data_IF_487706418170
#
_entry.id   IF_487706418170
#
_cell.length_a   1.000
_cell.length_b   1.000
_cell.length_c   1.000
_cell.angle_alpha   90.00
_cell.angle_beta   90.00
_cell.angle_gamma   90.00
#
_symmetry.space_group_name_H-M   'P 1'
#
loop_
_entity.id
_entity.type
_entity.pdbx_description
1 polymer ?
#
# COMPACT_ATOMS: atom_id res chain seq x y z
N UNK A 1 -16.75 9.13 11.50
CA UNK A 1 -15.21 8.29 11.85
C UNK A 1 -14.66 9.75 12.38
N UNK A 2 -13.51 9.84 13.27
CA UNK A 2 -12.82 11.10 13.70
C UNK A 2 -11.63 10.58 12.32
N UNK A 3 -11.15 12.10 12.04
CA UNK A 3 -10.40 12.52 10.70
C UNK A 3 -8.81 12.00 12.12
N UNK A 4 -8.12 10.87 11.84
CA UNK A 4 -6.92 10.58 12.33
C UNK A 4 -5.50 11.14 11.36
N UNK A 5 -5.30 10.76 9.95
CA UNK A 5 -4.93 11.64 9.11
C UNK A 5 -5.13 12.48 7.50
N UNK A 6 -4.44 13.14 7.56
CA UNK A 6 -4.64 13.84 5.90
C UNK A 6 -5.45 13.43 5.06
N UNK A 7 -5.23 11.45 4.83
CA UNK A 7 -5.86 11.09 3.92
C UNK A 7 -7.42 10.89 4.13
N UNK A 8 -7.61 10.81 5.83
CA UNK A 8 -8.95 10.48 6.08
C UNK A 8 -9.85 11.70 6.05
N UNK A 9 -9.21 12.97 6.28
CA UNK A 9 -9.82 14.12 5.98
C UNK A 9 -10.12 14.56 4.36
N UNK A 10 -9.18 14.24 3.49
CA UNK A 10 -9.36 14.28 2.13
C UNK A 10 -10.55 13.35 1.52
N UNK A 11 -10.71 11.96 2.04
CA UNK A 11 -11.78 11.11 1.99
C UNK A 11 -13.03 11.60 2.31
N UNK A 12 -12.86 12.16 3.25
CA UNK A 12 -14.01 12.68 4.19
C UNK A 12 -14.64 13.75 3.26
N UNK A 13 -13.91 14.87 2.74
CA UNK A 13 -14.31 16.10 2.14
C UNK A 13 -14.81 15.60 0.57
N UNK A 14 -14.26 14.45 -0.17
CA UNK A 14 -14.83 14.18 -1.23
C UNK A 14 -16.12 13.00 -1.22
N UNK A 15 -16.11 12.40 -0.11
CA UNK A 15 -17.66 11.83 0.19
C UNK A 15 -18.28 12.28 0.32
N UNK A 16 -17.92 13.60 1.04
CA UNK A 16 -19.38 14.44 1.54
C UNK A 16 -19.53 15.41 0.19
N UNK A 17 -18.63 15.64 -0.48
CA UNK A 17 -19.07 16.42 -1.84
C UNK A 17 -19.63 15.85 -2.96
N UNK A 18 -19.34 14.18 -2.64
CA UNK A 18 -19.85 13.66 -3.75
C UNK A 18 -21.59 13.59 -3.51
N UNK A 19 -21.91 12.80 -1.89
CA UNK A 19 -22.91 12.58 -1.51
C UNK A 19 -24.04 14.24 -1.78
N UNK A 20 -23.62 15.24 -1.38
CA UNK A 20 -24.26 16.77 -1.94
C UNK A 20 -24.38 16.96 -3.14
N UNK A 21 -23.76 16.25 -4.58
CA UNK A 21 -23.52 16.53 -5.80
C UNK A 21 -24.66 15.53 -5.83
N UNK A 22 -24.92 13.91 -5.36
CA UNK A 22 -25.76 13.33 -5.90
C UNK A 22 -27.20 13.61 -4.94
N UNK A 23 -27.45 14.09 -4.50
CA UNK A 23 -28.63 14.82 -3.58
C UNK A 23 -29.58 15.65 -4.69
N UNK A 24 -28.73 15.77 -5.86
CA UNK A 24 -30.22 16.48 -7.09
C UNK A 24 -30.47 15.11 -7.98
N UNK A 25 -29.96 13.99 -7.83
CA UNK A 25 -30.04 12.79 -8.29
C UNK A 25 -31.14 11.56 -7.45
N UNK A 26 -32.04 10.66 -7.93
CA UNK A 26 -32.49 10.04 -7.53
C UNK A 26 -32.15 8.40 -6.79
N UNK A 27 -32.07 9.08 -5.39
CA UNK A 27 -32.09 7.72 -4.27
C UNK A 27 -31.92 6.20 -4.11
N UNK A 28 -31.44 5.15 -5.03
CA UNK A 28 -31.27 3.94 -5.15
C UNK A 28 -29.72 3.32 -5.88
N UNK A 29 -29.36 4.55 -6.42
CA UNK A 29 -28.43 3.65 -7.12
C UNK A 29 -27.03 4.34 -6.41
N UNK A 30 -26.74 4.79 -5.54
CA UNK A 30 -25.73 5.69 -4.89
C UNK A 30 -24.95 4.67 -4.21
N UNK A 31 -25.04 3.77 -3.50
CA UNK A 31 -24.12 2.43 -3.01
C UNK A 31 -23.06 2.01 -3.70
N UNK A 32 -23.78 1.52 -5.31
CA UNK A 32 -22.98 1.06 -5.85
C UNK A 32 -21.77 2.17 -6.29
N UNK A 33 -22.74 2.71 -6.48
CA UNK A 33 -21.86 3.99 -7.86
C UNK A 33 -20.61 4.60 -6.60
N UNK A 34 -20.67 4.70 -5.19
CA UNK A 34 -19.62 5.51 -4.72
C UNK A 34 -18.09 3.95 -4.71
N UNK A 35 -18.54 2.81 -4.58
CA UNK A 35 -17.95 1.58 -4.73
C UNK A 35 -17.16 1.61 -6.18
N UNK A 36 -18.34 1.95 -7.36
CA UNK A 36 -17.21 2.08 -8.71
C UNK A 36 -16.57 3.01 -8.76
N UNK A 37 -16.62 4.07 -8.22
CA UNK A 37 -16.23 5.14 -8.09
C UNK A 37 -14.55 5.54 -7.48
N UNK A 38 -14.19 4.92 -6.51
CA UNK A 38 -13.15 4.62 -5.51
C UNK A 38 -12.85 3.45 -5.80
N UNK A 39 -11.58 2.71 -5.92
CA UNK A 39 -10.91 1.83 -5.60
C UNK A 39 -11.18 0.96 -4.03
N UNK A 40 -11.13 -0.39 -3.77
CA UNK A 40 -11.94 -0.51 -2.98
C UNK A 40 -10.14 -0.46 -1.92
N UNK A 41 -8.87 -0.71 -2.52
CA UNK A 41 -7.87 -0.64 -1.53
C UNK A 41 -7.39 0.55 -1.03
N UNK A 42 -7.86 1.76 -1.90
CA UNK A 42 -7.94 3.11 -1.30
C UNK A 42 -8.74 3.43 -0.14
N UNK A 43 -9.81 2.88 0.37
CA UNK A 43 -10.52 2.80 1.45
C UNK A 43 -10.38 1.67 2.54
N UNK A 44 -9.38 1.02 2.42
CA UNK A 44 -9.58 -0.06 3.01
C UNK A 44 -8.21 0.99 3.97
N UNK A 45 -8.43 0.51 5.49
CA UNK A 45 -7.70 0.94 6.13
C UNK A 45 -7.24 -0.05 7.37
N UNK A 46 -7.04 -1.42 7.38
CA UNK A 46 -7.12 -2.16 7.74
C UNK A 46 -6.12 -3.28 6.98
N UNK A 47 -5.38 -3.90 7.77
CA UNK A 47 -3.95 -4.78 7.38
C UNK A 47 -4.48 -6.40 7.82
N UNK A 48 -4.56 -7.32 6.87
CA UNK A 48 -4.43 -8.65 7.52
C UNK A 48 -3.59 -9.45 7.55
N UNK A 49 -2.99 -9.79 8.50
CA UNK A 49 -1.79 -10.75 8.79
C UNK A 49 -2.19 -12.38 9.04
N UNK A 50 -1.44 -13.07 8.26
CA UNK A 50 -1.83 -14.91 8.70
C UNK A 50 -0.44 -15.02 9.29
N UNK A 51 -0.84 -15.62 11.02
CA UNK A 51 0.16 -16.21 11.45
C UNK A 51 0.19 -17.23 11.29
N UNK A 52 1.25 -17.73 11.15
CA UNK A 52 2.02 -19.26 10.75
C UNK A 52 1.40 -19.86 12.31
N UNK A 53 0.88 -21.03 12.08
CA UNK A 53 0.57 -22.40 12.96
C UNK A 53 2.06 -22.26 14.20
N UNK A 54 1.45 -22.11 15.27
CA UNK A 54 2.50 -22.74 16.00
C UNK A 54 2.64 -24.25 16.05
N UNK A 55 2.40 -24.89 15.38
CA UNK A 55 2.81 -26.39 15.28
C UNK A 55 3.83 -26.51 14.02
N UNK A 56 3.93 -25.52 13.07
CA UNK A 56 4.58 -25.53 11.88
C UNK A 56 6.17 -25.56 12.88
N UNK A 57 6.86 -26.11 12.13
CA UNK A 57 8.58 -25.82 11.99
C UNK A 57 9.08 -24.83 12.07
N UNK A 58 9.94 -24.44 12.56
CA UNK A 58 10.66 -23.22 11.38
C UNK A 58 12.09 -24.02 10.30
N UNK A 59 11.66 -23.42 9.75
CA UNK A 59 12.55 -24.06 8.47
C UNK A 59 14.21 -23.58 8.09
N UNK A 60 14.90 -24.35 7.96
CA UNK A 60 16.57 -23.57 7.67
C UNK A 60 16.68 -22.79 6.60
N UNK A 61 17.09 -21.63 6.35
CA UNK A 61 16.79 -20.84 4.98
C UNK A 61 17.65 -21.68 3.98
N UNK A 62 18.69 -22.69 4.00
CA UNK A 62 19.09 -23.74 2.90
C UNK A 62 17.55 -24.44 2.53
N UNK A 63 16.89 -24.89 2.97
CA UNK A 63 16.00 -26.10 2.89
C UNK A 63 14.98 -25.04 1.92
N UNK A 64 14.70 -23.69 2.09
CA UNK A 64 13.64 -23.28 1.13
C UNK A 64 13.99 -23.53 -0.46
N UNK A 65 13.42 -24.30 -0.80
CA UNK A 65 13.71 -24.69 -2.64
C UNK A 65 12.39 -24.37 -3.26
N UNK A 66 12.85 -24.29 -4.38
CA UNK A 66 11.57 -23.72 -5.56
C UNK A 66 10.42 -24.65 -5.24
N UNK A 67 9.89 -25.61 -4.35
CA UNK A 67 8.46 -26.25 -4.17
C UNK A 67 7.77 -25.49 -2.92
N UNK A 68 8.39 -24.42 -2.28
CA UNK A 68 8.05 -23.75 -0.98
C UNK A 68 7.59 -22.22 -1.89
N UNK A 69 7.44 -22.00 -3.12
CA UNK A 69 7.16 -21.25 -3.99
C UNK A 69 5.86 -20.95 -4.04
N UNK A 70 5.58 -19.45 -3.38
CA UNK A 70 4.06 -19.51 -3.27
C UNK A 70 2.58 -19.96 -2.06
N UNK A 71 4.11 -20.81 -0.94
CA UNK A 71 3.48 -21.48 0.14
C UNK A 71 3.74 -20.30 1.41
N UNK A 72 3.12 -20.33 2.33
CA UNK A 72 3.54 -19.87 3.84
C UNK A 72 4.56 -20.72 4.43
N UNK A 73 5.81 -19.91 4.42
CA UNK A 73 6.71 -21.05 5.64
C UNK A 73 7.13 -19.99 6.29
N UNK A 74 7.45 -20.65 7.60
CA UNK A 74 7.59 -19.71 8.83
C UNK A 74 9.54 -20.50 8.71
N UNK A 75 10.20 -19.17 8.87
CA UNK A 75 12.08 -19.56 8.85
C UNK A 75 12.56 -18.93 9.74
N UNK A 76 13.59 -19.35 10.83
CA UNK A 76 14.48 -18.81 11.30
C UNK A 76 16.11 -18.26 11.25
N UNK A 77 16.66 -17.01 11.15
CA UNK A 77 17.58 -16.80 11.14
C UNK A 77 18.14 -15.34 11.88
N UNK A 78 18.82 -14.89 11.43
CA UNK A 78 19.69 -13.25 11.95
C UNK A 78 19.70 -12.37 11.36
N UNK A 79 19.12 -11.29 11.64
CA UNK A 79 18.99 -10.14 10.86
C UNK A 79 20.40 -9.28 10.22
N UNK A 80 20.59 -9.21 9.22
CA UNK A 80 22.09 -8.89 9.04
C UNK A 80 22.17 -7.42 8.91
N UNK A 81 20.99 -6.81 7.83
CA UNK A 81 20.96 -5.57 7.65
C UNK A 81 19.58 -4.79 7.77
N UNK A 82 18.83 -4.11 7.83
CA UNK A 82 17.45 -3.08 7.90
C UNK A 82 18.22 -1.79 7.01
N UNK A 83 17.18 -1.70 6.45
CA UNK A 83 16.97 -0.43 5.73
C UNK A 83 16.02 0.46 6.40
N UNK A 84 16.36 2.12 6.51
CA UNK A 84 14.77 2.85 6.98
C UNK A 84 13.45 2.61 6.71
N UNK A 85 12.32 2.90 7.41
CA UNK A 85 11.42 2.71 6.75
C UNK A 85 10.90 4.10 5.76
N UNK A 86 10.82 3.25 4.78
CA UNK A 86 10.33 4.84 3.20
C UNK A 86 8.90 4.18 2.91
N UNK A 87 7.86 5.37 2.78
CA UNK A 87 6.75 5.28 2.36
C UNK A 87 6.52 4.25 0.65
N UNK A 88 5.78 3.45 0.77
CA UNK A 88 5.62 2.74 -0.14
C UNK A 88 4.35 3.17 -0.77
N UNK A 89 3.81 3.48 -2.27
CA UNK A 89 2.69 4.20 -2.33
C UNK A 89 2.00 2.91 -2.77
N UNK A 90 0.73 2.83 -2.60
CA UNK A 90 -0.48 1.16 -2.64
C UNK A 90 -1.29 1.97 -3.94
N UNK A 91 -1.57 2.95 -3.96
CA UNK A 91 -2.62 4.22 -4.45
C UNK A 91 -2.38 5.49 -4.95
N UNK A 92 -2.24 5.99 -6.06
CA UNK A 92 -1.63 7.21 -6.19
C UNK A 92 -3.34 8.05 -7.01
N UNK A 93 -3.31 8.41 -6.63
CA UNK A 93 -4.38 9.54 -7.24
C UNK A 93 -3.84 10.83 -7.85
N UNK A 94 -4.64 11.23 -8.39
CA UNK A 94 -4.35 12.32 -10.11
C UNK A 94 -5.21 12.82 -10.04
N UNK A 95 -5.37 13.92 -10.30
CA UNK A 95 -6.32 15.33 -10.82
C UNK A 95 -5.78 16.18 -12.24
N UNK A 96 -6.83 16.04 -13.05
CA UNK A 96 -6.63 16.61 -14.17
C UNK A 96 -6.58 18.18 -14.28
N UNK A 97 -5.80 18.88 -14.73
CA UNK A 97 -5.92 20.46 -14.95
C UNK A 97 -6.60 21.19 -15.46
N UNK A 98 -7.39 20.15 -16.45
CA UNK A 98 -8.45 20.73 -17.53
C UNK A 98 -9.92 20.44 -17.16
N UNK A 99 -10.12 18.94 -16.57
CA UNK A 99 -11.37 18.75 -16.71
C UNK A 99 -11.50 18.31 -15.00
N UNK A 100 -10.72 18.46 -14.13
CA UNK A 100 -11.08 18.32 -12.79
C UNK A 100 -11.17 17.01 -12.21
N UNK A 101 -11.56 15.84 -13.29
CA UNK A 101 -11.73 15.02 -12.94
C UNK A 101 -10.87 13.86 -12.49
N UNK A 102 -11.02 13.47 -10.68
CA UNK A 102 -9.85 12.64 -10.32
C UNK A 102 -9.96 11.03 -10.83
N UNK A 103 -8.54 10.85 -10.89
CA UNK A 103 -8.18 9.78 -11.94
C UNK A 103 -7.55 8.24 -10.30
N UNK A 104 -7.61 7.13 -9.77
CA UNK A 104 -7.20 6.33 -9.45
C UNK A 104 -5.87 5.39 -9.87
N UNK A 105 -4.99 4.98 -9.34
CA UNK A 105 -3.67 3.71 -10.18
C UNK A 105 -3.66 3.12 -9.00
N UNK A 106 -3.89 1.94 -8.75
CA UNK A 106 -3.84 1.00 -7.95
C UNK A 106 -1.52 0.62 -8.55
N UNK A 107 -1.11 0.77 -7.42
CA UNK A 107 0.30 0.16 -7.33
C UNK A 107 0.27 -1.11 -7.11
N UNK A 108 1.05 -2.12 -7.62
CA UNK A 108 0.91 -3.60 -7.30
C UNK A 108 2.94 -4.13 -7.01
N UNK A 109 3.76 -2.71 -7.76
CA UNK A 109 5.26 -2.84 -7.76
C UNK A 109 6.17 -2.19 -7.35
N UNK A 110 7.48 -2.38 -7.42
CA UNK A 110 8.50 -1.48 -6.48
C UNK A 110 8.33 -0.24 -7.86
N UNK A 111 8.10 -0.41 -8.58
CA UNK A 111 8.26 0.79 -9.85
C UNK A 111 6.82 0.86 -10.65
N UNK A 112 6.51 2.08 -10.71
CA UNK A 112 4.69 1.98 -11.81
C UNK A 112 5.16 3.24 -12.74
N UNK A 113 4.44 3.28 -13.60
CA UNK A 113 4.37 4.82 -14.78
C UNK A 113 3.12 5.35 -14.92
N UNK A 114 3.08 6.45 -14.22
CA UNK A 114 2.10 7.56 -14.26
C UNK A 114 1.47 7.29 -15.38
N UNK A 115 0.11 7.66 -15.48
CA UNK A 115 -1.24 8.01 -16.49
C UNK A 115 -0.27 9.53 -17.21
N UNK A 116 -0.27 9.64 -18.32
CA UNK A 116 -0.10 10.61 -19.00
C UNK A 116 -1.05 11.77 -19.20
N UNK A 117 -1.94 10.88 -19.83
CA UNK A 117 -3.55 11.47 -20.53
C UNK A 117 -4.16 11.47 -19.10
N UNK A 118 -5.43 12.53 -19.26
CA UNK A 118 -6.55 11.92 -18.69
C UNK A 118 -7.57 10.84 -19.55
N UNK A 119 -8.51 9.44 -18.76
CA UNK A 119 -8.88 8.74 -18.82
C UNK A 119 -10.83 9.52 -18.96
N UNK A 120 -10.76 10.57 -18.31
CA UNK A 120 -12.12 11.04 -18.57
C UNK A 120 -12.77 11.31 -19.76
N UNK A 121 -14.39 11.05 -19.48
CA UNK A 121 -14.89 11.00 -21.15
C UNK A 121 -14.94 12.63 -21.47
N UNK A 122 -15.33 13.46 -20.78
CA UNK A 122 -15.18 15.11 -20.75
C UNK A 122 -13.48 15.29 -21.60
N UNK A 123 -12.35 14.47 -21.21
CA UNK A 123 -11.07 15.10 -22.00
C UNK A 123 -10.39 14.41 -22.98
N UNK A 124 -11.77 12.89 -23.11
CA UNK A 124 -11.30 12.70 -24.45
C UNK A 124 -12.40 13.06 -25.48
N UNK A 125 -13.58 13.21 -25.16
CA UNK A 125 -14.37 13.97 -26.05
C UNK A 125 -14.09 15.39 -26.83
N UNK A 126 -13.76 16.22 -25.87
CA UNK A 126 -13.04 17.35 -26.22
C UNK A 126 -11.69 17.57 -26.83
N UNK A 127 -10.73 16.45 -26.74
CA UNK A 127 -9.64 16.08 -27.59
C UNK A 127 -8.73 17.25 -26.57
N UNK A 128 -8.81 17.75 -25.09
CA UNK A 128 -8.16 18.56 -24.66
C UNK A 128 -6.86 18.32 -23.94
N UNK A 129 -6.65 17.27 -24.58
CA UNK A 129 -5.02 16.17 -23.50
C UNK A 129 -4.86 16.49 -22.18
N UNK A 130 -5.80 16.79 -21.44
CA UNK A 130 -4.98 17.19 -20.36
C UNK A 130 -4.36 16.70 -18.97
N UNK A 131 -3.52 17.11 -18.74
CA UNK A 131 -2.22 17.36 -18.16
C UNK A 131 -3.04 16.47 -16.49
N UNK A 132 -2.05 15.45 -16.23
CA UNK A 132 -2.26 14.51 -14.75
C UNK A 132 -1.42 15.34 -14.10
N UNK A 133 -2.01 15.70 -12.93
CA UNK A 133 -1.14 15.94 -11.89
C UNK A 133 -1.09 14.87 -10.42
N UNK A 134 -0.39 14.67 -9.89
CA UNK A 134 -0.17 13.80 -8.58
C UNK A 134 -0.64 14.11 -7.38
N UNK A 135 -1.07 14.15 -6.90
CA UNK A 135 -2.19 14.20 -5.47
C UNK A 135 -1.86 13.50 -4.24
N UNK A 136 -0.61 14.13 -3.99
CA UNK A 136 0.14 13.18 -2.59
C UNK A 136 -0.75 13.06 -1.15
N UNK A 137 -1.77 13.78 -1.26
CA UNK A 137 -2.92 14.21 0.18
C UNK A 137 -3.79 13.53 -0.20
N UNK A 138 -4.30 13.15 -1.18
CA UNK A 138 -5.21 11.66 -2.17
C UNK A 138 -4.90 10.62 -2.28
N UNK A 139 -3.03 10.30 -1.91
CA UNK A 139 -2.95 8.97 -2.51
C UNK A 139 -2.39 7.72 -1.02
N UNK A 140 -2.65 6.70 -1.22
CA UNK A 140 -2.58 5.76 -0.49
C UNK A 140 -0.88 5.50 -0.34
N UNK A 141 -0.45 5.13 1.00
CA UNK A 141 1.37 4.56 1.15
C UNK A 141 0.46 4.25 2.42
N UNK A 142 2.19 2.92 2.01
CA UNK A 142 2.10 2.32 3.04
C UNK A 142 3.67 1.97 3.53
N UNK A 143 3.40 1.32 5.05
CA UNK A 143 5.20 1.46 5.27
C UNK A 143 6.25 0.23 4.83
N UNK A 144 7.25 0.83 3.89
CA UNK A 144 8.29 -0.26 3.39
C UNK A 144 9.35 -0.16 3.90
N UNK A 145 9.75 -1.54 4.27
CA UNK A 145 11.23 -1.79 4.91
C UNK A 145 11.77 -3.26 4.51
N UNK A 146 12.88 -3.11 4.13
CA UNK A 146 13.83 -3.74 3.43
C UNK A 146 14.75 -4.62 4.63
N UNK A 147 14.31 -6.08 4.68
CA UNK A 147 15.66 -6.88 5.47
C UNK A 147 16.04 -7.52 4.98
N UNK A 148 17.59 -8.22 5.69
CA UNK A 148 18.20 -9.31 4.28
C UNK A 148 18.53 -9.84 5.85
N UNK A 149 18.42 -11.25 5.70
CA UNK A 149 18.59 -12.37 6.86
C UNK A 149 19.12 -13.37 6.54
N UNK A 150 20.51 -13.63 7.45
CA UNK A 150 21.11 -15.06 6.85
C UNK A 150 20.90 -16.08 7.92
N UNK A 151 21.15 -17.30 7.86
CA UNK A 151 21.41 -18.38 8.52
C UNK A 151 21.50 -18.56 10.24
N UNK A 152 20.70 -19.16 11.03
CA UNK A 152 21.23 -19.17 12.57
C UNK A 152 22.79 -20.55 12.11
N UNK A 153 24.06 -19.69 12.30
CA UNK A 153 25.16 -21.22 12.48
C UNK A 153 25.29 -21.28 13.91
N UNK A 154 24.47 -22.16 14.00
CA UNK A 154 24.62 -23.26 15.25
C UNK A 154 26.08 -24.34 14.98
N UNK A 155 26.52 -24.62 13.82
CA UNK A 155 27.71 -24.99 13.91
C UNK A 155 29.12 -24.78 13.68
N UNK A 156 28.88 -23.37 13.17
CA UNK A 156 30.80 -22.76 12.93
C UNK A 156 30.68 -21.47 14.13
N UNK A 157 30.91 -21.91 15.66
CA UNK A 157 32.31 -21.46 16.43
C UNK A 157 31.75 -20.09 16.49
N UNK A 158 31.58 -19.87 18.02
CA UNK A 158 31.99 -18.52 18.70
C UNK A 158 31.36 -17.40 18.52
N UNK A 159 30.24 -16.73 18.71
CA UNK A 159 29.58 -15.37 19.00
C UNK A 159 29.50 -15.74 20.63
N UNK A 160 30.35 -16.37 21.62
CA UNK A 160 30.58 -15.86 22.71
C UNK A 160 31.23 -14.97 22.71
N UNK A 161 31.65 -14.01 21.85
CA UNK A 161 32.03 -13.04 22.48
C UNK A 161 31.85 -11.58 21.42
N UNK A 162 30.48 -11.15 21.70
CA UNK A 162 30.02 -9.72 21.65
C UNK A 162 28.88 -9.09 22.74
N UNK A 163 29.79 -9.38 23.51
CA UNK A 163 29.58 -8.24 25.04
C UNK A 163 29.71 -6.87 24.20
N UNK A 164 28.28 -6.36 23.99
CA UNK A 164 27.68 -4.76 24.08
C UNK A 164 26.55 -5.27 24.23
N UNK A 165 26.72 -4.36 25.91
CA UNK A 165 25.53 -4.11 26.52
C UNK A 165 24.78 -2.95 25.49
N UNK A 166 23.77 -3.38 25.37
CA UNK A 166 22.86 -1.89 24.91
C UNK A 166 21.33 -2.73 25.96
N UNK A 167 21.56 -1.83 27.47
CA UNK A 167 20.33 -1.71 28.02
C UNK A 167 20.47 0.20 28.10
N UNK A 168 19.42 0.33 27.42
CA UNK A 168 18.55 1.78 27.74
C UNK A 168 16.84 1.87 27.26
N UNK A 169 16.43 2.67 28.24
CA UNK A 169 14.81 2.70 28.51
C UNK A 169 13.92 2.70 27.63
#
# INVERSE_FOLDING_TARGET
>A
PPVRDALDAFIFQRVYLDRKQNEDGSGADQIQDLRKKYPPQLLRRFEVFFKGSSISKPLAIREVKAAHVGKLVVISGIVIRSTEVKPMASVMTYTCDTCGCETYQPIAGPAFIPPLNCPSKDCVENRANGRLQMQIRGSKFMKFQEMRIQELVIFVVLILQCSLSYSRS
#
